data_IF_033794489579
#
_entry.id   IF_033794489579
#
_cell.length_a   1.000
_cell.length_b   1.000
_cell.length_c   1.000
_cell.angle_alpha   90.00
_cell.angle_beta   90.00
_cell.angle_gamma   90.00
#
_symmetry.space_group_name_H-M   'P 1'
#
loop_
_entity.id
_entity.type
_entity.pdbx_description
1 polymer ?
#
# COMPACT_ATOMS: atom_id res chain seq x y z
N UNK A 1 -26.66 14.49 1.61
CA UNK A 1 -26.17 14.01 1.44
C UNK A 1 -24.51 13.08 2.05
N UNK A 2 -25.20 12.46 2.77
CA UNK A 2 -24.80 10.94 2.73
C UNK A 2 -24.10 10.16 1.31
N UNK A 3 -25.19 10.28 0.50
CA UNK A 3 -25.22 9.84 -0.84
C UNK A 3 -24.12 10.45 -1.79
N UNK A 4 -24.06 11.81 -1.23
CA UNK A 4 -23.18 12.83 -1.99
C UNK A 4 -21.49 12.54 -1.83
N UNK A 5 -21.25 12.38 -0.44
CA UNK A 5 -20.19 11.94 0.35
C UNK A 5 -19.61 10.72 0.11
N UNK A 6 -20.89 9.86 -0.41
CA UNK A 6 -20.52 8.20 -0.54
C UNK A 6 -20.09 8.38 -1.90
N UNK A 7 -20.69 8.98 -3.12
CA UNK A 7 -19.82 9.10 -4.52
C UNK A 7 -18.77 9.91 -4.54
N UNK A 8 -18.45 10.56 -3.58
CA UNK A 8 -17.14 11.25 -3.39
C UNK A 8 -16.15 10.00 -3.22
N UNK A 9 -16.35 9.42 -2.00
CA UNK A 9 -15.41 8.19 -1.66
C UNK A 9 -15.12 7.16 -2.89
N UNK A 10 -15.94 6.93 -4.12
CA UNK A 10 -15.68 6.03 -4.70
C UNK A 10 -15.69 6.60 -6.52
N UNK A 11 -15.19 7.96 -6.51
CA UNK A 11 -15.45 8.49 -7.70
C UNK A 11 -14.02 8.18 -8.87
N UNK A 12 -13.32 7.53 -7.80
CA UNK A 12 -12.02 6.71 -8.88
C UNK A 12 -12.42 5.96 -9.01
N UNK A 13 -13.53 4.61 -9.02
CA UNK A 13 -14.14 3.58 -9.67
C UNK A 13 -14.88 4.04 -10.94
N UNK A 14 -14.55 4.40 -11.90
CA UNK A 14 -15.13 4.65 -13.33
C UNK A 14 -14.80 3.69 -14.07
N UNK A 15 -15.80 2.75 -15.37
CA UNK A 15 -15.23 1.95 -16.30
C UNK A 15 -14.05 2.75 -16.87
N UNK A 16 -13.71 3.88 -16.97
CA UNK A 16 -12.61 4.44 -17.78
C UNK A 16 -11.26 4.34 -16.97
N UNK A 17 -11.50 4.65 -15.68
CA UNK A 17 -10.37 4.54 -14.74
C UNK A 17 -10.01 2.97 -15.00
N UNK A 18 -10.54 2.43 -14.47
CA UNK A 18 -10.89 0.85 -14.62
C UNK A 18 -9.82 0.52 -15.39
N UNK A 19 -10.49 0.83 -16.53
CA UNK A 19 -10.13 0.28 -17.36
C UNK A 19 -8.58 0.23 -18.30
N UNK A 20 -8.11 1.79 -17.49
CA UNK A 20 -6.71 2.20 -17.54
C UNK A 20 -5.86 1.23 -16.84
N UNK A 21 -6.25 1.05 -15.30
CA UNK A 21 -5.70 0.43 -14.31
C UNK A 21 -5.58 -0.84 -14.79
N UNK A 22 -6.51 -1.57 -15.44
CA UNK A 22 -6.41 -2.93 -15.23
C UNK A 22 -5.23 -3.30 -16.59
N UNK A 23 -5.26 -2.31 -17.52
CA UNK A 23 -4.51 -2.46 -18.68
C UNK A 23 -3.04 -1.89 -18.51
N UNK A 24 -2.74 -1.26 -16.96
CA UNK A 24 -1.76 -1.07 -17.01
C UNK A 24 -1.03 -2.35 -15.94
N UNK A 25 -1.98 -3.27 -14.91
CA UNK A 25 -2.12 -4.19 -14.07
C UNK A 25 -1.23 -5.35 -15.20
N UNK A 26 -2.36 -5.57 -16.45
CA UNK A 26 -1.99 -6.73 -17.34
C UNK A 26 -0.36 -6.17 -18.26
N UNK A 27 -0.01 -5.03 -18.67
CA UNK A 27 1.31 -4.90 -18.92
C UNK A 27 2.33 -5.17 -17.97
N UNK A 28 2.11 -5.30 -16.98
CA UNK A 28 3.00 -5.53 -15.66
C UNK A 28 3.22 -6.91 -15.55
N UNK A 29 1.77 -7.76 -15.59
CA UNK A 29 1.76 -9.42 -15.57
C UNK A 29 2.61 -9.84 -16.84
N UNK A 30 2.28 -9.26 -17.54
CA UNK A 30 2.71 -9.85 -18.77
C UNK A 30 3.96 -9.33 -19.08
N UNK A 31 4.91 -8.58 -18.87
CA UNK A 31 6.21 -8.61 -18.59
C UNK A 31 7.03 -9.34 -17.64
N UNK A 32 6.44 -9.09 -16.06
CA UNK A 32 7.32 -10.02 -15.16
C UNK A 32 6.95 -11.17 -15.14
N UNK A 33 5.98 -11.70 -15.30
CA UNK A 33 5.84 -13.58 -16.02
C UNK A 33 6.26 -13.88 -16.75
N UNK A 34 6.74 -13.02 -17.81
CA UNK A 34 7.63 -13.29 -18.61
C UNK A 34 9.08 -13.71 -18.53
N UNK A 35 9.14 -12.45 -17.79
CA UNK A 35 10.69 -12.00 -16.92
C UNK A 35 11.00 -13.52 -16.65
N UNK A 36 10.13 -13.72 -15.39
CA UNK A 36 10.20 -14.94 -14.29
C UNK A 36 9.96 -16.19 -15.20
N UNK A 37 9.60 -16.52 -16.67
CA UNK A 37 9.51 -17.46 -17.18
C UNK A 37 8.20 -18.68 -16.74
N UNK A 38 7.15 -18.09 -16.19
CA UNK A 38 6.11 -17.87 -15.89
C UNK A 38 4.86 -18.53 -17.49
N UNK A 39 5.07 -17.46 -17.93
CA UNK A 39 4.54 -17.19 -19.33
C UNK A 39 5.76 -17.10 -20.04
N UNK A 40 5.30 -17.42 -21.99
CA UNK A 40 6.44 -17.20 -22.83
C UNK A 40 5.03 -16.79 -24.19
N UNK A 41 5.27 -15.67 -23.94
CA UNK A 41 4.59 -14.46 -25.28
C UNK A 41 5.34 -14.90 -26.62
N UNK A 42 4.69 -15.34 -27.90
CA UNK A 42 5.36 -15.70 -29.41
C UNK A 42 5.15 -14.68 -29.95
N UNK A 43 6.48 -14.22 -30.65
CA UNK A 43 5.90 -12.92 -31.44
C UNK A 43 4.94 -13.06 -32.69
N UNK A 44 3.99 -12.42 -32.98
CA UNK A 44 3.17 -12.32 -33.76
C UNK A 44 3.45 -11.22 -35.02
N UNK A 45 4.38 -10.66 -34.97
CA UNK A 45 5.24 -9.46 -35.96
C UNK A 45 5.90 -9.00 -35.96
N UNK A 46 7.43 -8.91 -36.46
CA UNK A 46 8.31 -8.10 -35.91
C UNK A 46 8.17 -6.36 -36.20
N UNK A 47 9.19 -6.21 -35.27
CA UNK A 47 9.12 -4.56 -35.47
C UNK A 47 9.59 -4.22 -36.99
N UNK A 48 8.64 -3.35 -37.41
CA UNK A 48 8.84 -2.69 -38.82
C UNK A 48 8.85 -0.69 -38.67
N UNK A 49 10.01 -0.68 -39.00
CA UNK A 49 10.64 0.93 -39.21
C UNK A 49 9.76 1.50 -37.94
N UNK A 50 8.53 2.20 -38.05
CA UNK A 50 8.17 3.10 -36.91
C UNK A 50 7.16 2.48 -35.80
N UNK A 51 7.23 1.02 -36.11
CA UNK A 51 5.89 0.13 -35.31
C UNK A 51 6.65 -0.89 -34.12
N UNK A 52 6.33 -1.17 -33.28
CA UNK A 52 7.05 -2.26 -32.71
C UNK A 52 6.28 -3.30 -32.69
N UNK A 53 7.26 -4.55 -32.23
CA UNK A 53 7.22 -5.52 -32.97
C UNK A 53 5.83 -6.29 -31.76
N UNK A 54 4.95 -6.95 -32.35
CA UNK A 54 3.76 -7.16 -31.68
C UNK A 54 3.66 -9.03 -31.16
N UNK A 55 3.36 -9.39 -30.35
CA UNK A 55 3.46 -10.29 -29.56
C UNK A 55 1.81 -10.45 -29.36
N UNK A 56 2.08 -12.02 -29.23
CA UNK A 56 0.52 -12.94 -28.47
C UNK A 56 0.82 -13.87 -27.79
N UNK A 57 0.11 -14.08 -25.96
CA UNK A 57 0.04 -15.00 -25.21
C UNK A 57 -1.64 -15.51 -25.54
N UNK A 58 -1.10 -17.05 -25.71
CA UNK A 58 -2.77 -18.08 -25.82
C UNK A 58 -2.56 -18.81 -24.68
N UNK A 59 -4.16 -18.77 -23.93
CA UNK A 59 -3.52 -19.84 -22.96
C UNK A 59 -5.20 -20.41 -23.29
N UNK A 60 -5.07 -21.80 -23.11
CA UNK A 60 -6.08 -22.93 -23.16
C UNK A 60 -6.51 -22.47 -21.52
N UNK A 61 -8.49 -22.75 -21.19
CA UNK A 61 -8.48 -22.32 -20.28
C UNK A 61 -9.50 -23.62 -20.18
N UNK A 62 -10.32 -24.16 -19.24
CA UNK A 62 -11.79 -24.62 -18.80
C UNK A 62 -13.05 -24.10 -19.68
N UNK A 63 -12.78 -23.16 -20.26
CA UNK A 63 -13.87 -22.38 -20.41
C UNK A 63 -14.01 -21.47 -22.43
N UNK A 64 -12.79 -22.48 -22.89
CA UNK A 64 -12.28 -21.93 -24.12
C UNK A 64 -10.63 -21.23 -24.04
N UNK A 65 -10.28 -20.74 -25.07
CA UNK A 65 -9.54 -20.16 -25.20
C UNK A 65 -9.47 -18.82 -25.43
N UNK A 66 -8.14 -18.33 -24.35
CA UNK A 66 -7.79 -16.66 -23.99
C UNK A 66 -6.45 -16.24 -24.79
N UNK A 67 -6.60 -15.23 -25.67
CA UNK A 67 -5.42 -14.63 -26.44
C UNK A 67 -5.77 -13.31 -25.95
N UNK A 68 -4.18 -13.00 -25.46
CA UNK A 68 -3.51 -11.54 -25.45
C UNK A 68 -2.93 -11.32 -26.38
N UNK A 69 -3.16 -9.82 -27.12
CA UNK A 69 -2.30 -8.94 -28.47
C UNK A 69 -1.44 -8.01 -27.44
N UNK A 70 -0.22 -7.78 -28.00
CA UNK A 70 -0.07 -6.39 -27.37
C UNK A 70 1.31 -6.08 -28.09
N UNK A 71 1.65 -4.77 -27.73
CA UNK A 71 3.02 -4.43 -28.80
C UNK A 71 4.01 -4.01 -27.84
N UNK A 72 5.05 -4.49 -28.03
CA UNK A 72 6.34 -4.16 -27.00
C UNK A 72 7.81 -4.52 -27.49
N UNK A 73 8.63 -4.10 -26.82
CA UNK A 73 10.08 -4.10 -26.64
C UNK A 73 10.61 -4.89 -26.11
N UNK A 74 11.71 -5.47 -26.17
CA UNK A 74 12.67 -6.31 -25.44
C UNK A 74 14.08 -5.72 -25.04
N UNK A 75 14.24 -5.19 -23.99
CA UNK A 75 15.68 -4.73 -23.91
C UNK A 75 16.39 -5.82 -23.03
N UNK A 76 18.02 -5.78 -22.38
CA UNK A 76 18.48 -6.25 -21.79
C UNK A 76 17.84 -6.67 -20.56
N UNK A 77 18.64 -7.90 -19.98
CA UNK A 77 18.20 -8.50 -18.63
C UNK A 77 16.59 -8.88 -19.22
N UNK A 78 16.33 -9.33 -20.46
CA UNK A 78 14.98 -9.91 -20.62
C UNK A 78 13.62 -9.07 -20.32
N UNK A 79 13.92 -7.83 -20.33
CA UNK A 79 12.70 -6.83 -19.75
C UNK A 79 12.11 -6.98 -21.63
N UNK A 80 10.58 -7.11 -21.00
CA UNK A 80 9.68 -7.17 -22.00
C UNK A 80 8.67 -6.00 -21.95
N UNK A 81 9.13 -4.22 -22.14
CA UNK A 81 8.52 -3.06 -21.75
C UNK A 81 7.30 -3.36 -22.94
N UNK A 82 5.95 -3.64 -21.93
CA UNK A 82 4.73 -3.50 -23.08
C UNK A 82 3.81 -2.18 -22.94
N UNK A 83 3.04 -1.80 -23.97
CA UNK A 83 2.68 -0.55 -23.95
C UNK A 83 1.23 -0.69 -23.67
N UNK A 84 0.73 -0.22 -22.33
CA UNK A 84 -0.87 -0.56 -21.67
C UNK A 84 -1.57 -0.58 -22.67
N UNK A 85 -1.66 0.79 -23.62
CA UNK A 85 -2.83 0.85 -24.43
C UNK A 85 -3.06 -0.13 -25.89
N UNK A 86 -1.80 -1.01 -25.79
CA UNK A 86 -1.63 -2.24 -26.58
C UNK A 86 -2.41 -3.26 -26.37
N UNK A 87 -3.27 -3.00 -25.42
CA UNK A 87 -3.36 -4.42 -24.91
C UNK A 87 -5.07 -5.11 -25.83
N UNK A 88 -4.86 -6.07 -26.17
CA UNK A 88 -6.34 -6.65 -26.54
C UNK A 88 -6.18 -7.87 -25.76
N UNK A 89 -7.25 -8.36 -25.68
CA UNK A 89 -8.21 -9.61 -24.79
C UNK A 89 -9.14 -10.30 -26.36
N UNK A 90 -8.90 -11.37 -26.53
CA UNK A 90 -9.71 -12.26 -27.07
C UNK A 90 -10.25 -12.97 -26.71
N UNK A 91 -11.52 -13.99 -26.37
CA UNK A 91 -12.12 -15.54 -26.21
C UNK A 91 -12.60 -15.84 -27.00
N UNK A 92 -12.15 -17.28 -27.30
CA UNK A 92 -12.54 -18.00 -28.98
C UNK A 92 -12.57 -17.17 -30.20
N UNK A 93 -11.72 -16.36 -30.21
CA UNK A 93 -11.30 -15.23 -31.31
C UNK A 93 -12.79 -13.74 -31.25
N UNK A 94 -13.51 -13.84 -30.45
CA UNK A 94 -14.26 -12.53 -30.05
C UNK A 94 -13.74 -11.85 -28.80
N UNK A 95 -13.34 -10.54 -29.21
CA UNK A 95 -12.71 -9.53 -28.67
C UNK A 95 -13.80 -9.26 -27.12
N UNK A 96 -12.60 -9.14 -26.15
CA UNK A 96 -13.47 -8.77 -24.53
C UNK A 96 -12.70 -7.60 -24.45
N UNK A 97 -13.27 -6.83 -23.02
CA UNK A 97 -12.41 -5.87 -22.57
C UNK A 97 -11.38 -6.43 -21.68
N UNK A 98 -9.69 -6.36 -21.54
CA UNK A 98 -8.45 -6.66 -21.10
C UNK A 98 -9.37 -6.33 -19.50
N UNK A 99 -8.77 -7.74 -18.73
CA UNK A 99 -9.41 -7.73 -17.44
C UNK A 99 -8.17 -8.63 -16.85
N UNK A 100 -7.34 -7.72 -15.68
CA UNK A 100 -6.07 -8.48 -14.84
C UNK A 100 -6.75 -9.30 -14.28
N UNK A 101 -7.76 -9.53 -13.47
CA UNK A 101 -8.28 -10.79 -12.81
C UNK A 101 -8.05 -12.30 -13.53
N UNK A 102 -8.91 -12.07 -14.94
CA UNK A 102 -9.12 -13.39 -15.67
C UNK A 102 -8.07 -13.40 -15.80
N UNK A 103 -6.79 -13.11 -16.45
CA UNK A 103 -5.70 -13.41 -16.59
C UNK A 103 -4.90 -13.95 -15.54
N UNK A 104 -5.06 -13.72 -14.35
CA UNK A 104 -4.58 -14.40 -13.14
C UNK A 104 -5.42 -15.78 -12.74
N UNK A 105 -6.62 -15.71 -12.70
CA UNK A 105 -7.22 -17.16 -12.84
C UNK A 105 -6.98 -18.01 -13.93
N UNK A 106 -6.89 -17.44 -15.08
CA UNK A 106 -6.41 -18.33 -16.16
C UNK A 106 -4.97 -18.93 -15.86
N UNK A 107 -4.28 -18.08 -15.19
CA UNK A 107 -2.66 -18.70 -15.24
C UNK A 107 -2.51 -19.58 -13.99
N UNK A 108 -3.57 -19.34 -12.90
CA UNK A 108 -3.52 -20.12 -11.88
C UNK A 108 -2.88 -21.21 -11.22
N UNK A 109 -2.84 -22.49 -12.65
CA UNK A 109 -2.29 -23.55 -12.24
C UNK A 109 -0.55 -23.44 -12.67
N UNK A 110 -0.32 -22.27 -13.56
CA UNK A 110 0.84 -22.08 -13.29
C UNK A 110 1.69 -21.99 -12.78
N UNK A 111 1.12 -20.55 -12.00
CA UNK A 111 1.64 -20.11 -10.69
C UNK A 111 1.41 -20.43 -9.71
N UNK A 112 1.19 -21.95 -9.67
CA UNK A 112 1.12 -22.63 -8.51
C UNK A 112 0.03 -22.39 -7.15
N UNK A 113 -0.45 -21.46 -7.63
CA UNK A 113 -1.43 -20.65 -6.69
C UNK A 113 -2.84 -22.23 -6.44
N UNK A 114 -2.59 -22.54 -4.80
CA UNK A 114 -3.16 -23.31 -4.15
C UNK A 114 -5.41 -22.68 -4.33
N UNK A 115 -5.82 -23.89 -4.66
CA UNK A 115 -7.59 -23.27 -4.13
C UNK A 115 -7.74 -22.28 -3.07
N UNK A 116 -6.97 -22.53 -2.15
CA UNK A 116 -7.30 -22.10 -0.92
C UNK A 116 -6.69 -20.43 -0.87
N UNK A 117 -5.46 -20.44 -1.27
CA UNK A 117 -5.09 -18.81 -1.50
C UNK A 117 -4.98 -18.21 -3.01
N UNK A 118 -5.92 -18.45 -3.80
CA UNK A 118 -6.48 -17.84 -4.70
C UNK A 118 -7.38 -16.72 -4.42
N UNK A 119 -8.45 -16.93 -3.57
CA UNK A 119 -9.17 -15.70 -2.73
C UNK A 119 -8.98 -14.49 -2.31
N UNK A 120 -7.77 -14.72 -1.60
CA UNK A 120 -6.83 -13.92 -1.16
C UNK A 120 -5.64 -13.29 -2.21
N UNK A 121 -4.75 -13.97 -2.74
CA UNK A 121 -4.62 -13.33 -4.37
C UNK A 121 -5.15 -12.36 -5.04
N UNK A 122 -6.34 -13.20 -5.19
CA UNK A 122 -7.37 -12.27 -6.27
C UNK A 122 -7.63 -10.89 -5.49
N UNK A 123 -8.21 -11.10 -4.03
CA UNK A 123 -7.69 -9.97 -3.47
C UNK A 123 -6.51 -8.73 -3.51
N UNK A 124 -5.76 -9.45 -3.10
CA UNK A 124 -4.73 -8.16 -3.51
C UNK A 124 -4.55 -7.77 -4.38
N UNK A 125 -4.62 -8.20 -5.62
CA UNK A 125 -4.38 -7.98 -7.04
C UNK A 125 -6.03 -6.90 -7.14
N UNK A 126 -7.21 -6.77 -6.70
CA UNK A 126 -7.90 -6.31 -6.83
C UNK A 126 -8.05 -4.75 -5.86
N UNK A 127 -7.32 -5.26 -4.39
CA UNK A 127 -6.84 -4.10 -4.12
C UNK A 127 -5.63 -3.41 -4.65
N UNK A 128 -4.76 -3.56 -5.63
CA UNK A 128 -3.61 -3.36 -6.26
C UNK A 128 -4.12 -2.31 -7.42
N UNK A 129 -5.40 -2.98 -8.16
CA UNK A 129 -6.10 -2.26 -8.99
C UNK A 129 -7.16 -1.06 -8.34
N UNK A 130 -7.72 -1.18 -7.34
CA UNK A 130 -8.33 -0.02 -6.42
C UNK A 130 -7.10 0.85 -6.30
N UNK A 131 -5.63 1.00 -5.90
CA UNK A 131 -5.14 1.38 -6.04
C UNK A 131 -4.36 2.76 -6.76
N UNK A 132 -4.38 1.32 -7.87
CA UNK A 132 -4.06 2.71 -9.05
C UNK A 132 -4.92 3.57 -9.61
N UNK A 133 -6.62 2.75 -9.56
CA UNK A 133 -7.36 3.99 -10.24
C UNK A 133 -7.53 4.96 -8.98
N UNK A 134 -7.11 4.63 -7.73
CA UNK A 134 -6.83 6.09 -6.84
C UNK A 134 -5.95 6.77 -7.35
N UNK A 135 -5.11 6.42 -7.99
CA UNK A 135 -3.77 7.28 -7.70
C UNK A 135 -4.04 7.91 -9.43
N UNK A 136 -4.46 7.40 -10.44
CA UNK A 136 -4.96 7.66 -11.77
C UNK A 136 -5.68 9.11 -11.25
N UNK A 137 -6.50 9.17 -10.46
CA UNK A 137 -7.48 10.47 -10.49
C UNK A 137 -6.74 11.75 -9.30
N UNK A 138 -6.07 11.11 -8.19
CA UNK A 138 -5.92 12.33 -7.52
C UNK A 138 -4.82 12.03 -7.10
N UNK A 139 -3.29 11.93 -7.79
CA UNK A 139 -2.08 11.59 -7.68
C UNK A 139 -1.37 11.64 -8.45
N UNK A 140 -1.99 11.43 -10.15
CA UNK A 140 -1.07 11.09 -11.30
C UNK A 140 -0.66 12.93 -11.58
N UNK A 141 0.14 13.06 -10.76
CA UNK A 141 0.82 13.99 -11.50
C UNK A 141 1.71 14.13 -12.75
N UNK A 142 1.92 14.97 -13.41
CA UNK A 142 2.75 15.20 -14.54
C UNK A 142 4.14 15.00 -14.48
N UNK A 143 5.37 14.41 -14.91
CA UNK A 143 7.25 14.49 -14.76
C UNK A 143 7.60 16.40 -14.50
N UNK A 144 6.75 16.85 -15.32
CA UNK A 144 7.28 18.31 -15.52
C UNK A 144 6.86 19.20 -13.34
N UNK A 145 5.93 18.71 -13.55
CA UNK A 145 5.61 19.06 -11.81
C UNK A 145 6.44 18.39 -10.56
N UNK A 146 6.89 17.20 -11.27
CA UNK A 146 7.44 16.53 -9.93
C UNK A 146 8.77 17.33 -9.43
N UNK A 147 9.55 17.99 -10.94
CA UNK A 147 11.03 18.37 -10.61
C UNK A 147 10.95 19.80 -9.86
N UNK A 148 9.81 20.12 -9.07
CA UNK A 148 9.80 21.23 -8.78
C UNK A 148 9.10 21.00 -7.16
N UNK A 149 8.77 19.83 -7.52
CA UNK A 149 7.95 19.08 -5.78
C UNK A 149 9.10 19.05 -4.58
N UNK A 150 8.31 19.40 -3.29
CA UNK A 150 9.19 19.25 -2.37
C UNK A 150 9.36 17.45 -1.75
N UNK A 151 10.20 17.06 -0.89
CA UNK A 151 10.23 15.88 -0.61
C UNK A 151 9.32 14.70 -0.55
N UNK A 152 8.36 15.45 0.51
CA UNK A 152 7.12 14.83 0.84
C UNK A 152 5.86 14.95 -0.44
N UNK A 153 5.75 15.53 -1.10
CA UNK A 153 4.91 15.97 -2.41
C UNK A 153 5.35 14.91 -3.20
N UNK A 154 6.99 14.49 -3.26
CA UNK A 154 7.80 13.46 -4.43
C UNK A 154 7.19 12.11 -3.55
N UNK A 155 7.27 11.73 -2.45
CA UNK A 155 7.02 10.59 -1.62
C UNK A 155 5.29 10.02 -2.02
N UNK A 156 4.51 11.01 -1.59
CA UNK A 156 3.27 10.94 -2.06
C UNK A 156 2.61 10.53 -3.26
N UNK A 157 3.46 11.10 -4.58
CA UNK A 157 3.56 11.14 -5.60
C UNK A 157 3.45 9.93 -6.22
N UNK A 158 4.15 8.98 -5.93
CA UNK A 158 4.39 7.95 -6.55
C UNK A 158 3.23 6.72 -6.49
N UNK A 159 3.43 6.70 -7.96
CA UNK A 159 2.16 6.19 -8.79
C UNK A 159 2.79 4.17 -8.64
N UNK A 160 3.88 3.42 -8.62
CA UNK A 160 4.00 2.55 -9.08
C UNK A 160 3.94 1.61 -7.93
N UNK A 161 4.58 1.69 -6.57
CA UNK A 161 5.29 0.90 -5.73
C UNK A 161 6.22 -0.12 -5.94
N UNK A 162 6.40 -1.41 -5.54
CA UNK A 162 7.78 -2.30 -5.79
C UNK A 162 7.32 -2.77 -7.44
N UNK A 163 8.62 -2.74 -8.36
CA UNK A 163 8.04 -2.31 -9.95
C UNK A 163 8.41 -4.36 -10.33
N UNK A 164 8.74 -4.84 -9.36
CA UNK A 164 8.48 -6.95 -9.58
C UNK A 164 6.87 -7.28 -9.18
N UNK A 165 7.04 -7.03 -7.65
CA UNK A 165 5.62 -7.57 -7.60
C UNK A 165 4.49 -7.09 -8.34
N UNK A 166 3.51 -8.08 -8.59
CA UNK A 166 2.47 -7.14 -9.61
C UNK A 166 1.49 -7.39 -8.38
N UNK A 167 1.21 -8.15 -7.26
CA UNK A 167 0.44 -7.25 -6.30
C UNK A 167 1.07 -6.79 -5.49
N UNK A 168 1.51 -5.37 -5.56
CA UNK A 168 2.52 -4.98 -4.54
C UNK A 168 1.71 -4.10 -3.83
N UNK A 169 -0.03 -3.50 -4.27
CA UNK A 169 -0.34 -2.45 -3.69
C UNK A 169 -1.46 -3.14 -2.96
N UNK A 170 -1.43 -4.15 -2.28
CA UNK A 170 -2.43 -5.20 -1.38
C UNK A 170 -3.09 -4.39 0.34
N UNK A 171 -2.61 -4.19 0.82
CA UNK A 171 -2.81 -3.52 2.14
C UNK A 171 -4.02 -4.24 2.59
N UNK A 172 -4.11 -5.71 2.40
CA UNK A 172 -5.28 -6.51 3.21
C UNK A 172 -5.61 -5.86 4.42
N UNK A 173 -7.22 -5.43 5.52
CA UNK A 173 -7.01 -5.10 6.53
C UNK A 173 -7.21 -3.31 6.27
N UNK A 174 -7.52 -2.60 4.97
CA UNK A 174 -7.83 -1.41 5.32
C UNK A 174 -9.27 -1.35 4.71
N UNK A 175 -9.97 -0.40 5.28
CA UNK A 175 -11.65 -0.59 4.38
C UNK A 175 -11.23 1.04 3.38
N UNK A 176 -12.56 1.27 3.11
CA UNK A 176 -12.42 2.53 2.28
C UNK A 176 -12.08 3.54 2.78
N UNK A 177 -11.94 3.45 3.79
CA UNK A 177 -12.42 5.36 4.56
C UNK A 177 -10.49 4.94 5.07
N UNK A 178 -9.92 3.74 5.82
CA UNK A 178 -8.90 4.05 6.19
C UNK A 178 -7.92 3.97 5.06
N UNK A 179 -8.30 3.60 3.34
CA UNK A 179 -7.66 3.40 2.06
C UNK A 179 -7.11 5.28 2.62
N UNK A 180 -8.31 6.18 2.49
CA UNK A 180 -8.47 7.69 2.59
C UNK A 180 -6.89 8.63 3.67
N UNK A 181 -7.24 7.22 4.88
CA UNK A 181 -6.65 8.14 6.21
C UNK A 181 -5.39 7.72 6.24
N UNK A 182 -4.81 6.21 5.25
CA UNK A 182 -3.96 5.53 6.06
C UNK A 182 -2.64 5.04 4.83
N UNK A 183 -3.01 5.58 3.62
CA UNK A 183 -2.14 5.30 2.55
C UNK A 183 -1.20 6.23 2.08
N UNK A 184 0.19 6.06 1.50
CA UNK A 184 1.11 7.28 1.40
C UNK A 184 0.69 7.65 0.68
N UNK A 185 -0.19 6.81 -0.54
CA UNK A 185 -0.56 7.78 -1.82
C UNK A 185 -1.72 8.82 -1.39
N UNK A 186 -2.13 8.58 -0.34
CA UNK A 186 -3.55 10.23 -0.14
C UNK A 186 -2.83 11.29 0.43
N UNK A 187 -1.53 11.15 1.14
CA UNK A 187 -0.56 11.53 1.21
C UNK A 187 -1.29 13.02 2.47
N UNK A 188 -2.18 12.31 3.16
CA UNK A 188 -2.95 12.82 4.53
C UNK A 188 -2.44 13.04 5.44
N UNK A 189 -2.07 14.17 6.21
CA UNK A 189 -1.61 14.34 7.43
C UNK A 189 -2.45 13.41 8.20
N UNK A 190 -1.67 12.34 9.67
CA UNK A 190 -2.65 11.97 10.52
C UNK A 190 -1.80 12.29 11.64
N UNK A 191 -2.29 12.02 13.19
CA UNK A 191 -1.61 11.91 14.06
C UNK A 191 -1.35 10.49 14.93
N UNK A 192 -0.53 10.29 15.64
CA UNK A 192 -0.56 8.76 15.67
C UNK A 192 -0.89 8.36 17.46
N UNK A 193 -1.44 7.53 17.56
CA UNK A 193 -1.73 7.33 19.08
C UNK A 193 -0.82 7.07 19.75
N UNK A 194 -0.87 7.47 21.30
CA UNK A 194 0.23 7.08 22.23
C UNK A 194 -0.44 6.08 23.43
N UNK A 195 0.59 5.37 23.92
CA UNK A 195 0.03 4.04 24.83
C UNK A 195 1.13 4.41 26.16
N UNK A 196 1.18 4.08 26.89
CA UNK A 196 1.85 4.09 28.39
C UNK A 196 1.70 2.67 28.29
N UNK A 197 3.07 1.78 28.21
CA UNK A 197 3.07 0.58 27.96
C UNK A 197 4.10 0.16 29.52
N UNK A 198 3.89 -0.73 30.15
CA UNK A 198 4.41 -1.27 31.13
C UNK A 198 5.58 -1.83 30.99
N UNK A 199 6.77 -1.17 31.90
CA UNK A 199 8.33 -1.16 31.94
C UNK A 199 8.38 -3.00 32.19
N UNK A 200 7.79 -3.79 33.25
CA UNK A 200 7.68 -5.06 33.49
C UNK A 200 7.69 -5.89 31.78
N UNK A 201 7.06 -5.26 30.88
CA UNK A 201 6.78 -6.52 29.88
C UNK A 201 7.05 -5.85 28.84
N UNK A 202 8.09 -4.66 28.73
CA UNK A 202 8.73 -3.87 27.58
C UNK A 202 10.17 -3.69 27.79
N UNK A 203 11.08 -4.30 26.48
CA UNK A 203 12.18 -4.08 26.52
C UNK A 203 12.52 -2.84 25.27
N UNK A 204 13.06 -1.89 26.53
CA UNK A 204 13.47 -0.49 25.83
C UNK A 204 15.10 -0.76 25.36
N UNK A 205 15.15 -0.47 24.15
CA UNK A 205 17.27 -0.05 23.53
C UNK A 205 16.99 0.43 22.90
N UNK A 206 17.83 1.82 22.84
CA UNK A 206 18.85 2.78 22.62
C UNK A 206 20.17 2.53 22.13
N UNK A 207 20.58 3.85 21.14
CA UNK A 207 21.46 3.49 20.59
C UNK A 207 22.84 4.52 21.94
N UNK A 208 23.82 4.29 21.77
CA UNK A 208 25.02 4.38 23.04
C UNK A 208 24.68 6.24 23.16
N UNK A 209 24.66 6.76 24.09
CA UNK A 209 24.53 8.13 24.59
C UNK A 209 23.07 8.74 24.24
N UNK A 210 21.83 8.25 23.55
CA UNK A 210 20.94 8.69 23.88
C UNK A 210 20.07 8.43 24.99
N UNK A 211 19.72 9.43 25.79
CA UNK A 211 18.77 9.35 26.97
C UNK A 211 16.93 9.41 26.52
N UNK A 212 16.69 8.28 27.36
CA UNK A 212 14.90 7.87 27.18
C UNK A 212 14.09 9.35 27.23
N UNK A 213 14.61 10.20 28.26
CA UNK A 213 13.23 11.09 28.78
C UNK A 213 13.91 12.44 27.72
N UNK A 214 15.23 12.70 27.57
CA UNK A 214 15.49 13.98 26.56
C UNK A 214 14.99 13.18 25.03
N UNK A 215 14.72 12.31 24.79
CA UNK A 215 14.12 11.90 23.31
C UNK A 215 12.81 12.18 23.31
N UNK A 216 12.26 11.63 24.91
CA UNK A 216 10.42 12.31 24.48
C UNK A 216 10.76 13.17 24.63
N UNK A 217 11.30 14.38 25.29
CA UNK A 217 11.25 16.11 25.37
C UNK A 217 11.44 16.55 24.09
N UNK A 218 12.32 16.09 23.52
CA UNK A 218 12.97 16.07 22.15
C UNK A 218 11.36 16.69 21.11
N UNK A 219 10.95 15.09 20.89
CA UNK A 219 9.78 14.19 20.36
C UNK A 219 8.55 14.85 20.51
N UNK A 220 8.13 15.35 21.80
CA UNK A 220 7.04 15.45 22.34
C UNK A 220 6.47 17.40 22.39
N UNK A 221 7.85 17.30 22.98
CA UNK A 221 7.65 18.79 24.12
C UNK A 221 7.20 18.37 25.45
N UNK A 222 7.44 19.73 26.55
CA UNK A 222 7.25 19.28 27.97
C UNK A 222 5.65 19.50 28.15
N UNK A 223 5.00 20.13 27.29
CA UNK A 223 3.64 20.19 27.43
C UNK A 223 2.77 18.56 27.20
N UNK A 224 3.17 18.14 26.40
CA UNK A 224 2.67 16.95 25.94
C UNK A 224 3.01 15.78 26.62
N UNK A 225 4.11 15.72 26.94
CA UNK A 225 4.96 15.16 28.25
C UNK A 225 4.15 14.65 29.47
N UNK A 226 4.10 16.06 30.16
CA UNK A 226 3.15 16.44 31.41
C UNK A 226 1.82 15.70 31.20
N UNK A 227 1.04 16.58 30.10
CA UNK A 227 0.10 15.98 29.47
C UNK A 227 -0.34 14.10 29.81
N UNK A 228 0.47 13.34 29.26
CA UNK A 228 0.52 11.89 29.54
C UNK A 228 1.09 11.34 30.64
N UNK A 229 1.72 11.69 31.39
CA UNK A 229 2.44 11.48 33.06
C UNK A 229 0.69 11.55 33.89
N UNK A 230 0.77 13.15 33.46
CA UNK A 230 -0.76 13.42 34.64
C UNK A 230 -2.19 12.23 34.44
N UNK A 231 -2.28 11.92 32.39
CA UNK A 231 -3.23 10.69 32.64
C UNK A 231 -3.03 9.37 33.30
N UNK A 232 -1.53 9.31 33.30
CA UNK A 232 -1.42 7.61 33.63
C UNK A 232 -1.45 8.28 35.26
N UNK A 233 -1.16 9.28 36.03
CA UNK A 233 -1.61 9.59 37.82
C UNK A 233 -2.75 9.65 38.32
N UNK A 234 -3.59 9.88 37.35
CA UNK A 234 -5.08 9.87 37.09
C UNK A 234 -5.73 8.29 37.17
N UNK A 235 -4.68 7.73 36.59
CA UNK A 235 -5.27 6.16 37.19
C UNK A 235 -4.81 5.58 38.05
N UNK A 236 -4.06 6.47 38.79
CA UNK A 236 -3.40 5.39 40.64
C UNK A 236 -2.00 4.83 40.09
N UNK A 237 -1.51 5.31 38.56
CA UNK A 237 -0.16 4.72 38.81
C UNK A 237 0.93 5.55 38.39
N UNK A 238 2.16 5.24 39.06
CA UNK A 238 3.38 6.11 38.73
C UNK A 238 4.02 6.06 37.62
N UNK A 239 4.07 6.94 36.74
CA UNK A 239 4.68 7.19 35.29
C UNK A 239 6.18 7.02 35.20
N UNK A 240 6.89 6.83 36.24
CA UNK A 240 8.43 5.57 36.07
C UNK A 240 8.30 4.67 35.40
N UNK A 241 6.98 3.97 35.74
CA UNK A 241 6.80 2.52 36.05
C UNK A 241 6.19 1.92 34.19
N UNK A 242 6.19 2.96 33.11
CA UNK A 242 5.80 3.30 32.16
C UNK A 242 6.87 3.43 31.26
N UNK A 243 6.86 3.13 29.66
CA UNK A 243 7.36 3.61 28.63
C UNK A 243 6.24 4.24 27.96
N UNK A 244 6.61 5.31 27.16
CA UNK A 244 5.51 6.02 26.15
C UNK A 244 6.19 5.12 24.69
N UNK A 245 5.23 4.74 24.12
CA UNK A 245 5.27 4.13 22.93
C UNK A 245 4.17 4.81 21.58
N UNK A 246 4.62 5.12 20.73
CA UNK A 246 3.64 5.64 19.59
C UNK A 246 2.92 4.43 18.79
N UNK A 247 2.15 4.67 18.43
CA UNK A 247 1.23 3.54 17.80
C UNK A 247 0.16 4.13 16.43
N UNK A 248 0.52 3.52 15.59
CA UNK A 248 -0.64 3.86 13.89
C UNK A 248 -1.80 3.62 14.88
N UNK A 249 -3.05 4.59 14.80
CA UNK A 249 -4.64 4.77 14.69
C UNK A 249 -4.97 3.39 14.14
N UNK A 250 -5.23 2.94 12.82
CA UNK A 250 -5.67 1.80 12.81
C UNK A 250 -5.04 0.40 13.75
N UNK A 251 -3.82 0.29 13.74
CA UNK A 251 -3.42 -0.75 14.49
C UNK A 251 -3.90 -0.64 16.54
N UNK A 252 -4.42 0.81 16.65
CA UNK A 252 -4.81 0.77 17.85
C UNK A 252 -6.43 0.28 18.19
N UNK A 253 -7.00 0.77 16.54
CA UNK A 253 -8.66 0.65 16.12
C UNK A 253 -8.92 -0.85 16.72
N UNK A 254 -8.49 -1.66 15.37
CA UNK A 254 -8.29 -2.83 15.14
C UNK A 254 -7.50 -3.99 15.63
N UNK A 255 -7.00 -3.95 16.33
CA UNK A 255 -6.11 -5.07 16.84
C UNK A 255 -5.28 -4.66 18.44
N UNK A 256 -4.94 -3.58 18.77
CA UNK A 256 -4.74 -3.46 20.77
C UNK A 256 -5.62 -3.48 20.88
N UNK A 257 -6.60 -2.89 20.92
CA UNK A 257 -8.20 -2.41 21.62
C UNK A 257 -8.86 -3.94 21.83
N UNK A 258 -8.14 -4.82 20.56
CA UNK A 258 -9.30 -5.57 21.63
C UNK A 258 -8.42 -6.98 21.23
N UNK A 259 -7.31 -7.28 20.89
CA UNK A 259 -6.48 -8.53 21.05
C UNK A 259 -5.56 -8.75 22.01
N UNK A 260 -5.09 -7.26 22.69
CA UNK A 260 -4.37 -7.03 23.87
C UNK A 260 -5.55 -6.30 25.35
N UNK A 261 -6.63 -6.47 25.12
CA UNK A 261 -7.75 -6.44 26.08
C UNK A 261 -7.54 -6.78 27.14
N UNK A 262 -6.98 -7.76 27.41
CA UNK A 262 -6.68 -8.25 29.04
C UNK A 262 -5.59 -7.57 29.31
N UNK A 263 -4.19 -6.89 28.51
CA UNK A 263 -3.41 -6.04 29.11
C UNK A 263 -3.66 -4.59 29.37
N UNK A 264 -4.72 -3.93 28.53
CA UNK A 264 -5.65 -2.94 28.93
C UNK A 264 -6.54 -2.76 30.28
N UNK A 265 -7.05 -4.26 30.38
CA UNK A 265 -8.06 -4.36 31.64
C UNK A 265 -7.23 -4.22 32.78
N UNK A 266 -5.57 -4.48 32.91
CA UNK A 266 -5.03 -4.71 33.91
C UNK A 266 -3.85 -3.56 33.90
N UNK A 267 -4.31 -2.18 33.49
CA UNK A 267 -3.14 -1.44 33.23
C UNK A 267 -1.83 -1.90 32.89
N UNK A 268 -1.60 -2.47 32.15
CA UNK A 268 -0.27 -3.07 31.26
C UNK A 268 -0.12 -1.98 30.20
N UNK A 269 -1.14 -1.67 29.46
CA UNK A 269 -1.23 -0.58 28.35
C UNK A 269 -2.29 0.35 29.23
N UNK A 270 -1.84 1.67 28.67
CA UNK A 270 -2.75 2.66 28.99
C UNK A 270 -2.88 3.69 27.71
N UNK A 271 -4.16 3.72 27.29
CA UNK A 271 -4.06 5.03 25.96
C UNK A 271 -4.05 6.46 26.86
N UNK A 272 -3.17 6.84 26.35
CA UNK A 272 -3.09 8.15 26.59
C UNK A 272 -3.59 9.23 25.22
N UNK A 273 -4.43 8.59 24.55
CA UNK A 273 -4.65 9.44 22.97
C UNK A 273 -3.69 9.76 21.98
N UNK A 274 -4.11 10.59 21.21
CA UNK A 274 -2.94 11.58 19.81
C UNK A 274 -2.49 11.91 20.33
N UNK A 275 -1.23 12.20 19.97
CA UNK A 275 -0.03 13.04 19.94
C UNK A 275 -0.79 14.56 19.25
N UNK A 276 -0.12 15.31 19.22
CA UNK A 276 -0.05 16.68 18.35
C UNK A 276 0.21 17.01 17.37
N UNK A 277 1.80 16.65 16.76
CA UNK A 277 2.37 16.84 15.44
C UNK A 277 1.62 15.76 14.38
N UNK A 278 1.46 16.53 13.38
CA UNK A 278 0.95 16.06 12.18
C UNK A 278 1.90 14.81 11.07
N UNK A 279 1.94 13.14 10.62
CA UNK A 279 2.73 12.91 9.90
C UNK A 279 1.52 12.87 9.12
N UNK A 280 3.09 12.39 7.52
CA UNK A 280 2.64 11.64 6.34
C UNK A 280 3.55 10.27 6.43
N UNK A 281 2.22 9.30 5.57
CA UNK A 281 2.24 8.31 5.66
C UNK A 281 3.71 7.61 4.33
N UNK A 282 4.91 7.35 4.67
CA UNK A 282 6.01 6.89 3.52
C UNK A 282 5.08 5.57 2.99
N UNK A 283 6.25 5.39 1.76
CA UNK A 283 5.49 4.27 1.33
C UNK A 283 5.52 2.76 1.68
N UNK A 284 6.23 2.49 2.86
CA UNK A 284 6.27 1.51 3.67
C UNK A 284 5.06 1.64 4.36
N UNK A 285 3.56 2.24 4.46
CA UNK A 285 2.98 2.58 5.20
C UNK A 285 2.78 2.39 6.57
N UNK A 286 3.79 1.92 7.01
CA UNK A 286 4.16 1.98 8.57
C UNK A 286 4.57 2.75 9.30
N UNK A 287 5.86 3.88 8.31
CA UNK A 287 6.95 4.74 8.65
C UNK A 287 6.01 6.33 8.60
N UNK A 288 6.66 7.35 9.31
CA UNK A 288 5.71 7.90 9.58
C UNK A 288 6.80 9.44 9.69
N UNK A 289 6.63 10.33 8.41
CA UNK A 289 7.57 11.46 8.34
C UNK A 289 6.66 12.73 9.02
N UNK A 290 7.57 13.29 9.93
CA UNK A 290 6.88 14.63 10.94
C UNK A 290 6.53 15.84 9.96
N UNK A 291 5.75 16.21 9.56
CA UNK A 291 4.78 17.26 8.88
C UNK A 291 5.05 18.47 9.63
N UNK A 292 5.00 18.39 10.90
CA UNK A 292 4.96 19.69 12.07
C UNK A 292 5.94 19.99 12.21
N UNK A 293 7.03 19.29 12.45
CA UNK A 293 8.74 19.41 12.76
C UNK A 293 9.16 18.29 11.90
N UNK A 294 9.68 19.30 10.54
CA UNK A 294 10.51 18.07 9.29
C UNK A 294 11.77 17.61 10.16
N UNK A 295 12.43 18.34 11.08
CA UNK A 295 13.52 17.67 11.74
C UNK A 295 13.79 17.07 12.87
N UNK A 296 12.64 16.52 13.37
CA UNK A 296 12.32 14.93 14.44
C UNK A 296 12.37 13.88 13.58
N UNK A 297 12.58 12.88 14.47
CA UNK A 297 12.71 11.38 13.95
C UNK A 297 11.32 10.84 12.81
N UNK A 298 11.86 10.34 12.15
CA UNK A 298 10.47 9.24 11.22
C UNK A 298 9.95 8.33 12.55
N UNK A 299 9.19 8.19 12.76
CA UNK A 299 8.05 6.82 13.75
C UNK A 299 8.10 6.05 12.93
N UNK A 300 8.19 4.48 13.30
CA UNK A 300 8.05 3.06 12.58
C UNK A 300 6.93 2.89 13.51
N UNK A 301 5.81 2.11 13.46
CA UNK A 301 4.87 1.52 13.91
C UNK A 301 4.65 -0.23 13.35
N UNK A 302 4.08 -0.84 14.20
CA UNK A 302 3.67 -2.07 13.91
C UNK A 302 2.32 -1.80 13.27
N UNK A 303 2.25 -2.39 12.61
CA UNK A 303 0.79 -2.64 11.51
C UNK A 303 0.22 -4.06 10.99
N UNK A 304 -0.63 -4.70 11.24
CA UNK A 304 -0.69 -5.84 10.75
C UNK A 304 -2.12 -6.00 10.03
N UNK A 305 -1.84 -5.12 8.81
CA UNK A 305 -2.38 -5.47 7.46
C UNK A 305 -1.21 -6.40 6.78
N UNK A 306 -1.72 -7.12 5.64
CA UNK A 306 -1.12 -7.95 4.94
C UNK A 306 -1.03 -6.94 3.23
N UNK A 307 0.46 -6.62 3.24
CA UNK A 307 0.92 -6.21 1.44
C UNK A 307 2.32 -6.90 1.22
N UNK A 308 2.24 -7.47 -0.33
CA UNK A 308 3.07 -8.06 -1.01
C UNK A 308 3.64 -9.72 -0.23
N UNK A 309 2.81 -10.28 0.63
CA UNK A 309 2.88 -11.35 1.15
C UNK A 309 3.41 -11.38 2.81
N UNK A 310 3.34 -10.42 3.18
CA UNK A 310 4.02 -9.76 4.32
C UNK A 310 3.07 -9.40 5.40
#
# INVERSE_FOLDING_TARGET
TASIIEQTRLSHLTPAIWNQASRHLLAKILSEFSHEKLIAPELLLPAEAEQEACWQLKLDTRDGQLCYRFSGRRYQLDHLQIAPDSIECFKDGEQQQPDAMLLIIALKERLGISDALLPTYLEEITSTLYSKAFKLLWQAKPVQELVDCDYQQIEAAMTEGHPVFVANNGRIGFDVDDWRAFTPESGQPLQLEWLAVSSEHTSLALIAGLDYRQLLQDELGDALLLRFEQKIRQQGKNPDDYFLMPVHPWQWREKISRIFAADLARDRLIHLGQGRDEYQVQQSIRTFFNLSQPKRCYVKTALSILNMGF
#
